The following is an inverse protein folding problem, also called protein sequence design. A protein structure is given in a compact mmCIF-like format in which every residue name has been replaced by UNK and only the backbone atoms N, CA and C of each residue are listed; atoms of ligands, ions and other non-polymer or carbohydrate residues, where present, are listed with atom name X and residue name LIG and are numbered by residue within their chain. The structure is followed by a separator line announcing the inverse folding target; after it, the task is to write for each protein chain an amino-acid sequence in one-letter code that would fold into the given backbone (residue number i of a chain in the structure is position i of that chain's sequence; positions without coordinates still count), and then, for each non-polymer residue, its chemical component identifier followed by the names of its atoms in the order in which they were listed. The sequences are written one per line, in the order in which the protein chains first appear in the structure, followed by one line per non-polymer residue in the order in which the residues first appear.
data_IF_822752542606
#
_entry.id   IF_822752542606
#
_cell.length_a   1.000
_cell.length_b   1.000
_cell.length_c   1.000
_cell.angle_alpha   90.00
_cell.angle_beta   90.00
_cell.angle_gamma   90.00
#
_symmetry.space_group_name_H-M   'P 1'
#
loop_
_entity.id
_entity.type
_entity.pdbx_description
1 polymer ?
#
# COMPACT_ATOMS: atom_id res chain seq x y z
N UNK A 1 -20.30 -4.75 -10.13
CA UNK A 1 -21.60 -4.48 -10.33
C UNK A 1 -21.06 -3.54 -11.60
N UNK A 2 -21.78 -2.97 -12.26
CA UNK A 2 -21.78 -2.11 -13.52
C UNK A 2 -22.64 -0.98 -12.95
N UNK A 3 -21.73 0.10 -11.75
CA UNK A 3 -22.47 1.70 -11.83
C UNK A 3 -23.33 1.92 -12.73
N UNK A 4 -24.66 2.93 -12.26
CA UNK A 4 -25.69 3.39 -13.24
C UNK A 4 -24.72 4.23 -14.09
N UNK A 5 -24.89 4.52 -15.57
CA UNK A 5 -24.20 5.05 -16.55
C UNK A 5 -23.16 5.26 -16.78
N UNK A 6 -22.00 4.04 -16.23
CA UNK A 6 -20.75 3.65 -16.22
C UNK A 6 -21.09 2.58 -18.02
N UNK A 7 -20.14 3.19 -18.61
CA UNK A 7 -19.56 2.40 -19.57
C UNK A 7 -18.97 0.85 -19.59
N UNK A 8 -18.26 1.25 -18.68
CA UNK A 8 -17.42 -0.18 -17.86
C UNK A 8 -17.55 -0.60 -16.71
N UNK A 9 -17.54 -2.13 -16.44
CA UNK A 9 -17.65 -2.73 -15.19
C UNK A 9 -15.96 -1.96 -14.25
N UNK A 10 -16.28 -1.78 -13.15
CA UNK A 10 -15.03 -2.16 -11.87
C UNK A 10 -14.27 -3.18 -12.40
N UNK A 11 -14.88 -4.50 -12.63
CA UNK A 11 -13.62 -5.46 -13.35
C UNK A 11 -13.08 -5.09 -14.18
N UNK A 12 -13.50 -4.72 -15.53
CA UNK A 12 -13.11 -3.93 -16.59
C UNK A 12 -11.90 -3.60 -16.55
N UNK A 13 -12.69 -2.42 -15.76
CA UNK A 13 -11.19 -1.26 -15.09
C UNK A 13 -9.79 -1.92 -14.43
N UNK A 14 -10.22 -2.62 -13.53
CA UNK A 14 -9.21 -3.57 -12.28
C UNK A 14 -8.19 -4.22 -13.79
N UNK A 15 -8.96 -5.00 -14.31
CA UNK A 15 -8.54 -5.84 -15.38
C UNK A 15 -6.88 -5.00 -16.47
N UNK A 16 -7.65 -3.95 -16.80
CA UNK A 16 -7.12 -3.11 -18.09
C UNK A 16 -5.84 -2.63 -16.65
N UNK A 17 -6.30 -2.10 -15.61
CA UNK A 17 -4.73 -1.60 -15.18
C UNK A 17 -3.84 -2.59 -14.60
N UNK A 18 -4.71 -4.04 -14.37
CA UNK A 18 -3.77 -4.93 -14.42
C UNK A 18 -2.59 -5.32 -15.46
N UNK A 19 -3.19 -4.45 -16.86
CA UNK A 19 -2.25 -4.71 -18.27
C UNK A 19 -1.61 -3.75 -17.74
N UNK A 20 -1.37 -3.09 -17.32
CA UNK A 20 -0.70 -1.66 -17.27
C UNK A 20 0.96 -2.19 -17.70
N UNK A 21 1.28 -3.06 -16.98
CA UNK A 21 2.90 -3.18 -16.78
C UNK A 21 3.32 -4.11 -18.09
N UNK A 22 2.59 -4.81 -18.60
CA UNK A 22 2.67 -6.05 -19.62
C UNK A 22 2.81 -5.01 -20.92
N UNK A 23 2.04 -3.87 -20.63
CA UNK A 23 1.99 -2.83 -22.40
C UNK A 23 2.83 -1.59 -21.82
N UNK A 24 3.47 -1.42 -20.76
CA UNK A 24 4.48 -0.61 -20.70
C UNK A 24 3.73 0.62 -20.30
N UNK A 25 2.50 0.81 -20.07
CA UNK A 25 1.79 1.92 -19.70
C UNK A 25 2.24 2.28 -18.14
N UNK A 26 2.50 3.76 -18.32
CA UNK A 26 3.23 4.12 -17.03
C UNK A 26 2.07 4.47 -15.99
N UNK A 27 1.23 4.91 -16.14
CA UNK A 27 0.01 5.78 -15.39
C UNK A 27 -0.77 6.11 -16.60
N UNK A 28 -2.27 6.48 -16.02
CA UNK A 28 -3.72 6.74 -16.50
C UNK A 28 -3.52 7.57 -17.44
N UNK A 29 -2.39 8.83 -17.76
CA UNK A 29 -2.48 9.85 -18.62
C UNK A 29 -1.88 9.32 -19.77
N UNK A 30 -0.88 8.05 -19.37
CA UNK A 30 -0.26 7.63 -20.67
C UNK A 30 -1.22 6.79 -21.39
N UNK A 31 -2.17 7.02 -20.76
CA UNK A 31 -2.98 5.64 -21.81
C UNK A 31 -3.12 5.23 -22.91
N UNK A 32 -4.12 6.68 -23.34
CA UNK A 32 -4.48 7.18 -24.75
C UNK A 32 -3.44 7.12 -25.62
N UNK A 33 -2.09 6.83 -25.63
CA UNK A 33 -0.48 6.45 -26.46
C UNK A 33 0.22 5.30 -26.03
N UNK A 34 -1.07 4.62 -25.87
CA UNK A 34 -0.60 3.01 -25.53
C UNK A 34 -1.34 2.06 -26.69
N UNK A 35 -0.60 1.26 -27.36
CA UNK A 35 -0.93 -0.07 -27.55
C UNK A 35 -2.31 -0.78 -27.31
N UNK A 36 -2.68 -0.74 -25.79
CA UNK A 36 -3.52 -1.21 -24.89
C UNK A 36 -4.76 -0.43 -25.23
N UNK A 37 -4.65 1.02 -25.58
CA UNK A 37 -5.47 2.18 -25.71
C UNK A 37 -6.40 1.60 -26.86
N UNK A 38 -5.77 0.60 -28.05
CA UNK A 38 -6.02 0.30 -29.77
C UNK A 38 -6.91 -0.79 -29.13
N UNK A 39 -6.75 -1.72 -28.35
CA UNK A 39 -7.38 -2.77 -28.17
C UNK A 39 -8.79 -2.43 -27.30
N UNK A 40 -8.86 -1.37 -26.17
CA UNK A 40 -9.71 -1.34 -25.24
C UNK A 40 -10.00 0.66 -25.66
N UNK A 41 -10.82 1.23 -25.82
CA UNK A 41 -11.50 2.94 -26.29
C UNK A 41 -11.83 2.96 -25.23
N UNK A 42 -11.16 3.67 -24.29
CA UNK A 42 -11.57 4.34 -23.02
C UNK A 42 -10.62 5.77 -22.41
N UNK A 43 -11.39 6.41 -21.87
CA UNK A 43 -10.89 7.86 -21.11
C UNK A 43 -9.70 7.73 -20.38
N UNK A 44 -8.62 8.27 -19.84
CA UNK A 44 -8.02 7.87 -18.71
C UNK A 44 -8.61 8.47 -17.04
N UNK A 45 -9.94 9.37 -17.08
CA UNK A 45 -10.59 9.47 -16.30
C UNK A 45 -11.52 8.45 -15.72
N UNK A 46 -11.57 7.63 -16.38
CA UNK A 46 -11.90 6.42 -15.76
C UNK A 46 -11.68 5.68 -15.19
N UNK A 47 -9.88 5.69 -15.43
CA UNK A 47 -8.95 5.03 -14.30
C UNK A 47 -8.71 5.95 -13.26
N UNK A 48 -8.76 7.45 -13.37
CA UNK A 48 -9.05 7.97 -12.24
C UNK A 48 -9.97 7.56 -11.01
N UNK A 49 -11.29 7.82 -11.60
CA UNK A 49 -12.54 7.89 -10.88
C UNK A 49 -12.59 6.45 -10.33
N UNK A 50 -11.93 4.98 -10.78
CA UNK A 50 -11.65 3.89 -10.36
C UNK A 50 -10.59 4.44 -9.27
N UNK A 51 -9.91 4.75 -9.29
CA UNK A 51 -8.68 4.83 -8.25
C UNK A 51 -9.24 5.67 -7.12
N UNK A 52 -9.72 6.63 -7.26
CA UNK A 52 -10.20 7.66 -6.13
C UNK A 52 -11.31 6.98 -5.38
N UNK A 53 -12.50 5.91 -5.60
CA UNK A 53 -13.03 5.53 -5.59
C UNK A 53 -12.72 5.11 -3.83
N UNK A 54 -13.41 5.67 -2.93
CA UNK A 54 -13.01 5.27 -1.46
C UNK A 54 -13.16 4.32 -1.01
N UNK A 55 -14.50 3.58 -1.64
CA UNK A 55 -15.23 2.02 -1.25
C UNK A 55 -14.58 0.93 -1.54
N UNK A 56 -13.22 1.30 -2.45
CA UNK A 56 -12.26 0.06 -3.27
C UNK A 56 -11.39 0.01 -1.75
N UNK A 57 -11.82 -1.52 -1.58
CA UNK A 57 -11.23 -2.27 -0.10
C UNK A 57 -9.69 -2.68 -0.72
N UNK A 58 -8.85 -1.61 -1.59
CA UNK A 58 -7.45 -2.08 -2.18
C UNK A 58 -6.54 -2.91 -1.26
N UNK A 59 -6.82 -2.83 0.18
CA UNK A 59 -5.46 -3.82 1.06
C UNK A 59 -6.64 -5.82 0.91
N UNK A 60 -7.75 -5.35 1.00
CA UNK A 60 -8.55 -6.49 0.91
C UNK A 60 -8.64 -7.19 -0.95
N UNK A 61 -8.61 -6.39 -1.61
CA UNK A 61 -8.30 -6.99 -3.00
C UNK A 61 -6.77 -7.58 -3.07
N UNK A 62 -5.63 -6.78 -2.77
CA UNK A 62 -3.91 -6.72 -2.74
C UNK A 62 -3.84 -8.77 -1.99
N UNK A 63 -4.65 -8.60 -0.44
CA UNK A 63 -4.06 -9.92 -0.23
C UNK A 63 -5.01 -11.04 -0.76
N UNK A 64 -6.59 -10.84 -1.78
CA UNK A 64 -7.02 -11.95 -2.30
C UNK A 64 -6.07 -12.23 -3.49
N UNK A 65 -5.65 -11.39 -4.04
CA UNK A 65 -4.82 -11.96 -4.98
C UNK A 65 -3.46 -12.18 -4.67
N UNK A 66 -2.72 -12.28 -3.97
CA UNK A 66 -1.53 -12.64 -2.97
C UNK A 66 -2.30 -13.90 -2.88
N UNK A 67 -2.95 -14.12 -1.80
CA UNK A 67 -3.22 -15.64 -1.99
C UNK A 67 -3.54 -16.54 -2.62
N UNK A 68 -4.44 -15.99 -3.80
CA UNK A 68 -3.97 -17.29 -4.98
C UNK A 68 -3.09 -17.06 -5.79
N UNK A 69 -1.57 -16.40 -5.39
CA UNK A 69 -0.75 -16.29 -6.22
C UNK A 69 0.15 -17.33 -5.21
N UNK A 70 -0.02 -17.40 -4.05
CA UNK A 70 0.39 -18.09 -2.93
C UNK A 70 0.15 -19.84 -3.09
N UNK A 71 -1.31 -19.84 -3.50
CA UNK A 71 -1.77 -21.49 -4.07
C UNK A 71 -1.42 -21.68 -5.62
N UNK A 72 -1.27 -20.68 -6.41
CA UNK A 72 -0.05 -21.52 -7.39
C UNK A 72 1.33 -21.83 -7.50
N UNK A 73 2.27 -20.94 -6.78
CA UNK A 73 3.45 -21.34 -6.55
C UNK A 73 3.40 -22.37 -5.93
N UNK A 74 2.54 -22.56 -4.83
CA UNK A 74 2.75 -23.84 -3.93
C UNK A 74 2.51 -25.33 -4.29
N UNK A 75 1.79 -25.22 -5.51
CA UNK A 75 1.25 -26.09 -6.37
C UNK A 75 1.94 -26.72 -7.31
N UNK A 76 3.22 -25.62 -7.36
CA UNK A 76 3.75 -25.78 -8.48
C UNK A 76 5.25 -26.53 -8.40
N UNK A 77 5.15 -28.16 -8.63
CA UNK A 77 6.19 -29.46 -8.68
C UNK A 77 7.68 -28.60 -8.48
N UNK A 78 7.84 -27.42 -8.73
CA UNK A 78 9.21 -26.79 -9.00
C UNK A 78 9.52 -25.67 -7.93
N UNK A 79 8.62 -26.34 -7.12
CA UNK A 79 9.26 -25.00 -5.85
C UNK A 79 9.70 -25.66 -4.96
N UNK A 80 11.36 -25.37 -4.47
CA UNK A 80 11.73 -26.02 -3.32
C UNK A 80 11.45 -26.24 -2.47
N UNK A 81 10.59 -27.16 -2.00
CA UNK A 81 9.93 -27.06 -0.20
C UNK A 81 10.93 -26.88 0.93
N UNK A 82 12.15 -26.82 0.28
CA UNK A 82 13.10 -27.20 1.81
C UNK A 82 13.60 -25.43 1.75
N UNK A 83 12.77 -24.23 1.50
CA UNK A 83 13.36 -22.94 1.82
C UNK A 83 12.40 -22.86 3.08
N UNK A 84 12.95 -21.49 3.77
CA UNK A 84 11.88 -21.29 4.59
C UNK A 84 11.04 -20.09 4.46
N UNK A 85 10.06 -19.43 4.49
CA UNK A 85 9.44 -18.98 4.04
C UNK A 85 9.19 -17.39 5.00
N UNK A 86 9.91 -16.49 4.26
CA UNK A 86 9.49 -15.16 5.21
C UNK A 86 9.13 -14.14 4.91
N UNK A 87 8.67 -13.82 6.32
CA UNK A 87 7.61 -12.31 6.05
C UNK A 87 8.52 -11.37 6.61
N UNK A 88 8.35 -10.19 5.58
CA UNK A 88 9.34 -9.26 5.61
C UNK A 88 8.42 -7.89 5.81
N UNK A 89 9.15 -7.09 7.05
CA UNK A 89 8.61 -5.64 7.39
C UNK A 89 9.52 -4.37 7.01
N UNK A 90 9.43 -3.87 6.68
CA UNK A 90 10.63 -2.49 6.35
C UNK A 90 9.65 -1.62 6.07
N UNK A 91 10.72 -0.26 6.02
CA UNK A 91 10.04 1.36 6.08
C UNK A 91 10.40 1.67 4.94
N UNK A 92 10.45 2.97 4.16
CA UNK A 92 11.05 3.44 3.21
C UNK A 92 10.34 4.80 3.02
N UNK A 93 10.84 5.43 2.13
CA UNK A 93 10.68 7.39 1.85
C UNK A 93 9.84 6.62 0.69
N UNK A 94 8.38 7.57 0.85
CA UNK A 94 7.85 7.91 -0.35
C UNK A 94 7.48 8.95 -0.59
N UNK A 95 8.52 9.83 -1.49
CA UNK A 95 8.56 11.03 -1.86
C UNK A 95 7.31 11.94 -2.84
N UNK A 96 7.20 12.92 -2.59
CA UNK A 96 5.74 13.31 -3.76
C UNK A 96 6.32 14.77 -4.06
N UNK A 97 5.98 15.02 -5.14
CA UNK A 97 5.90 16.50 -6.04
C UNK A 97 5.18 17.23 -6.00
N UNK A 98 3.59 17.09 -5.39
CA UNK A 98 2.65 17.81 -5.25
C UNK A 98 1.85 17.89 -4.02
N UNK A 99 0.72 18.99 -3.53
CA UNK A 99 0.13 19.02 -2.44
C UNK A 99 -0.75 18.70 -2.26
N UNK A 100 -1.32 18.20 -3.58
CA UNK A 100 -2.93 18.08 -3.86
C UNK A 100 -3.08 16.36 -3.01
N UNK A 101 -2.07 15.43 -2.53
CA UNK A 101 -2.23 14.01 -2.28
C UNK A 101 -2.84 14.11 -0.92
N UNK A 102 -3.76 13.65 -0.43
CA UNK A 102 -4.71 13.58 1.00
C UNK A 102 -3.23 13.28 2.13
N UNK A 103 -3.32 14.32 3.56
CA UNK A 103 -2.53 14.48 4.17
C UNK A 103 -1.11 14.35 4.19
N UNK A 104 -1.09 15.21 2.66
CA UNK A 104 0.42 15.06 2.53
C UNK A 104 1.03 16.03 3.61
N UNK A 105 2.21 15.84 3.36
CA UNK A 105 3.29 16.88 4.76
C UNK A 105 4.72 16.00 4.62
N UNK A 106 5.39 16.92 5.09
CA UNK A 106 6.98 17.07 5.34
C UNK A 106 7.12 15.90 6.20
N UNK A 107 8.59 15.12 5.72
CA UNK A 107 8.97 13.87 6.55
C UNK A 107 10.08 13.87 6.70
N UNK A 108 11.01 13.62 7.54
CA UNK A 108 11.99 13.97 7.92
C UNK A 108 13.03 12.44 7.39
N UNK A 109 13.64 12.75 6.01
CA UNK A 109 14.03 11.62 5.36
C UNK A 109 15.62 11.26 6.11
N UNK A 110 16.00 10.26 6.67
CA UNK A 110 17.33 9.43 7.18
C UNK A 110 18.13 9.46 5.94
N UNK A 111 17.56 9.11 4.54
CA UNK A 111 18.46 9.03 3.79
C UNK A 111 18.98 9.93 3.45
N UNK A 112 18.08 11.00 3.06
CA UNK A 112 18.58 12.24 2.40
C UNK A 112 19.26 13.66 3.86
N UNK A 113 18.94 13.37 4.56
CA UNK A 113 18.78 14.12 5.95
C UNK A 113 18.23 15.74 5.87
N UNK A 114 17.43 15.09 5.60
CA UNK A 114 16.23 16.76 5.12
C UNK A 114 15.08 15.83 5.44
N UNK A 115 14.36 17.34 5.14
CA UNK A 115 12.38 17.31 5.14
C UNK A 115 12.35 17.16 3.77
N UNK A 116 11.92 15.67 3.39
CA UNK A 116 10.91 16.11 2.49
C UNK A 116 9.61 16.09 1.70
N UNK A 117 9.07 16.39 0.73
CA UNK A 117 7.42 16.40 0.96
C UNK A 117 6.88 14.59 0.92
N UNK A 118 5.92 14.35 1.42
CA UNK A 118 5.78 12.80 1.42
C UNK A 118 4.91 12.19 2.29
N UNK A 119 5.67 10.20 2.25
CA UNK A 119 4.93 9.63 3.36
C UNK A 119 5.87 8.54 4.04
N UNK A 120 5.77 7.77 5.13
CA UNK A 120 6.94 6.97 5.34
C UNK A 120 5.74 5.82 5.10
N UNK A 121 6.17 4.82 4.25
CA UNK A 121 6.11 3.87 3.63
C UNK A 121 6.70 2.54 4.55
N UNK A 122 5.68 1.86 5.71
CA UNK A 122 5.64 1.20 5.98
C UNK A 122 5.25 -0.06 4.93
N UNK A 123 5.82 -0.92 4.79
CA UNK A 123 5.79 -2.52 3.52
C UNK A 123 5.62 -3.84 4.26
N UNK A 124 4.91 -4.64 3.95
CA UNK A 124 5.25 -5.71 4.25
C UNK A 124 5.44 -7.12 2.85
N UNK A 125 6.11 -8.15 3.11
CA UNK A 125 6.59 -8.50 1.61
C UNK A 125 6.55 -9.89 2.55
N UNK A 126 5.81 -11.20 1.18
CA UNK A 126 6.55 -12.53 1.58
C UNK A 126 7.23 -12.99 0.69
N UNK A 127 8.74 -13.22 1.33
CA UNK A 127 9.54 -14.00 0.51
C UNK A 127 9.78 -15.96 0.75
N UNK A 128 9.89 -16.76 -0.22
CA UNK A 128 10.40 -17.72 -0.23
C UNK A 128 11.51 -18.22 -0.81
N UNK A 129 12.25 -16.90 -1.01
CA UNK A 129 13.93 -16.88 -1.18
C UNK A 129 14.07 -16.77 -3.08
N UNK A 130 12.80 -17.05 -3.52
CA UNK A 130 12.76 -17.11 -4.98
C UNK A 130 11.62 -15.93 -5.78
N UNK A 131 10.37 -16.31 -4.72
CA UNK A 131 8.97 -15.56 -5.08
C UNK A 131 9.14 -14.06 -3.99
N UNK A 132 8.49 -12.99 -4.75
CA UNK A 132 8.59 -12.03 -3.66
C UNK A 132 6.92 -11.34 -3.90
N UNK A 133 5.85 -11.48 -2.65
CA UNK A 133 4.27 -10.68 -2.88
C UNK A 133 4.61 -9.90 -1.91
N UNK A 134 4.27 -8.87 -2.17
CA UNK A 134 4.27 -7.49 -1.80
C UNK A 134 2.35 -7.48 -1.35
N UNK A 135 2.59 -8.09 0.30
CA UNK A 135 0.99 -7.95 0.89
C UNK A 135 0.24 -6.97 1.23
N UNK A 136 1.01 -6.03 2.02
CA UNK A 136 0.54 -4.92 2.51
C UNK A 136 1.60 -3.41 2.79
N UNK A 137 0.86 -2.59 3.28
CA UNK A 137 1.92 -1.56 3.35
C UNK A 137 0.83 -0.33 4.01
N UNK A 138 1.45 0.61 4.48
CA UNK A 138 0.75 1.94 5.37
C UNK A 138 1.56 2.95 4.99
N UNK A 139 0.77 4.26 4.80
CA UNK A 139 0.92 5.47 4.78
C UNK A 139 1.54 6.23 5.78
N UNK A 140 2.45 6.87 6.22
CA UNK A 140 2.08 7.33 8.29
C UNK A 140 3.35 9.11 7.15
N UNK A 141 2.85 9.95 8.20
CA UNK A 141 3.18 11.27 8.53
C UNK A 141 3.79 11.24 9.55
N UNK A 142 4.51 12.53 9.59
CA UNK A 142 4.73 13.07 11.41
C UNK A 142 3.71 14.11 11.86
N UNK A 143 4.02 14.36 12.79
CA UNK A 143 3.40 15.45 14.13
C UNK A 143 4.19 16.68 13.53
N UNK A 144 3.69 17.84 13.28
CA UNK A 144 3.44 19.12 13.46
C UNK A 144 3.70 19.81 14.75
N UNK A 145 4.78 19.37 15.44
CA UNK A 145 5.13 20.13 17.02
C UNK A 145 5.52 21.61 17.28
N UNK A 146 6.12 21.95 16.27
CA UNK A 146 7.05 23.05 16.53
C UNK A 146 6.53 24.18 14.69
N UNK A 147 6.01 25.46 15.17
CA UNK A 147 5.85 26.34 13.74
C UNK A 147 7.13 26.64 13.41
N UNK A 148 8.47 27.12 14.10
CA UNK A 148 9.20 26.94 12.94
C UNK A 148 9.97 25.97 12.48
N UNK A 149 9.71 24.55 12.29
CA UNK A 149 9.74 23.52 11.76
C UNK A 149 8.96 23.19 10.64
N UNK A 150 9.27 23.32 9.30
CA UNK A 150 8.44 22.71 8.38
C UNK A 150 8.30 21.36 8.27
N UNK A 151 8.22 20.69 9.60
CA UNK A 151 7.95 19.24 9.08
C UNK A 151 7.05 18.70 10.11
N UNK A 152 5.84 17.61 9.25
CA UNK A 152 5.37 17.62 10.01
C UNK A 152 3.55 17.96 9.36
N UNK A 153 2.48 17.63 9.89
CA UNK A 153 1.61 18.21 10.16
C UNK A 153 0.61 18.45 11.02
N UNK A 154 0.53 20.10 11.65
CA UNK A 154 -0.23 20.20 12.77
C UNK A 154 -1.37 19.51 13.00
N UNK A 155 -2.70 19.61 13.86
CA UNK A 155 -4.11 19.13 13.72
C UNK A 155 -4.89 19.89 12.56
N UNK A 156 -4.68 21.10 12.82
CA UNK A 156 -5.55 21.71 11.56
C UNK A 156 -5.03 21.70 10.22
N UNK A 157 -3.64 21.58 10.19
CA UNK A 157 -3.06 21.09 8.91
C UNK A 157 -3.82 20.00 8.71
N UNK A 158 -4.08 18.73 9.45
CA UNK A 158 -4.70 17.80 8.74
C UNK A 158 -6.26 17.78 8.93
N UNK A 159 -6.74 18.64 9.45
CA UNK A 159 -8.59 18.55 9.09
C UNK A 159 -8.47 19.45 7.85
N UNK A 160 -7.79 20.35 7.56
CA UNK A 160 -8.10 21.05 6.83
C UNK A 160 -7.15 20.63 5.09
N UNK A 161 -6.55 18.86 5.09
CA UNK A 161 -5.66 18.37 4.06
C UNK A 161 -6.75 17.16 4.25
N UNK A 162 -7.64 17.18 4.94
CA UNK A 162 -8.68 16.10 4.49
C UNK A 162 -9.65 16.03 4.21
N UNK A 163 -10.44 16.01 2.86
CA UNK A 163 -11.90 16.60 3.00
C UNK A 163 -12.54 15.98 2.60
N UNK A 164 -13.73 15.78 3.01
CA UNK A 164 -15.18 15.93 3.14
C UNK A 164 -15.41 14.82 2.13
N UNK A 165 -14.86 15.28 1.08
CA UNK A 165 -14.83 14.16 -0.25
C UNK A 165 -14.97 12.95 -0.73
N UNK A 166 -14.00 12.75 0.15
CA UNK A 166 -13.49 10.94 0.48
C UNK A 166 -13.78 10.43 1.50
N UNK A 167 -15.29 10.20 1.40
CA UNK A 167 -16.30 9.16 2.38
C UNK A 167 -15.78 7.79 2.10
N UNK A 168 -15.28 6.96 2.59
CA UNK A 168 -15.27 5.49 2.11
C UNK A 168 -14.12 5.11 3.18
N UNK A 169 -14.30 3.74 3.12
CA UNK A 169 -13.49 2.67 4.57
C UNK A 169 -11.93 3.04 4.48
N UNK A 170 -11.77 3.17 3.11
CA UNK A 170 -9.82 3.18 2.59
C UNK A 170 -9.44 4.68 3.11
N UNK A 171 -10.47 5.57 3.14
CA UNK A 171 -9.75 7.06 3.32
C UNK A 171 -9.83 7.17 4.73
N UNK A 172 -10.64 6.51 5.66
CA UNK A 172 -10.54 6.15 7.26
C UNK A 172 -9.64 5.27 7.59
N UNK A 173 -9.52 4.29 7.02
CA UNK A 173 -8.25 3.39 7.06
C UNK A 173 -6.95 4.47 7.18
N UNK A 174 -6.75 5.15 6.23
CA UNK A 174 -5.29 6.01 5.46
C UNK A 174 -5.45 7.22 6.49
N UNK A 175 -6.35 7.78 7.57
CA UNK A 175 -6.49 8.74 8.62
C UNK A 175 -5.68 7.81 9.35
N UNK A 176 -6.57 7.01 10.09
CA UNK A 176 -6.07 6.64 11.28
C UNK A 176 -4.47 5.49 11.61
N UNK A 177 -4.09 5.46 9.83
CA UNK A 177 -2.42 5.03 10.19
C UNK A 177 -1.82 5.82 10.23
N UNK A 178 -2.29 7.40 10.07
CA UNK A 178 -1.37 8.51 9.30
C UNK A 178 -0.59 8.80 11.03
N UNK A 179 -0.83 8.83 11.87
CA UNK A 179 -0.10 9.18 13.16
C UNK A 179 0.28 7.48 14.10
N UNK A 180 -0.25 6.82 13.81
CA UNK A 180 0.16 5.75 14.32
C UNK A 180 1.37 4.83 13.90
N UNK A 181 1.83 4.56 15.35
CA UNK A 181 3.12 4.52 15.27
C UNK A 181 3.24 2.82 14.69
N UNK A 182 4.59 2.95 13.89
CA UNK A 182 5.19 1.70 12.38
C UNK A 182 5.09 0.70 13.41
N UNK A 183 5.66 0.50 14.56
CA UNK A 183 5.75 -0.89 15.96
C UNK A 183 4.35 -1.23 15.43
N UNK A 184 3.97 -0.70 15.99
CA UNK A 184 1.60 -1.13 16.72
C UNK A 184 1.72 -1.48 15.02
N UNK A 185 1.47 -0.56 14.32
CA UNK A 185 1.32 -0.80 12.32
C UNK A 185 1.69 -2.05 12.27
N UNK A 186 3.16 -2.32 12.30
CA UNK A 186 4.33 -3.20 11.84
C UNK A 186 3.17 -4.57 12.32
N UNK A 187 2.61 -5.02 14.23
CA UNK A 187 2.17 -5.82 14.82
C UNK A 187 0.79 -6.16 14.07
N UNK A 188 -0.03 -5.08 13.74
CA UNK A 188 -1.30 -5.34 13.08
C UNK A 188 -1.15 -5.97 11.75
N UNK A 189 -0.10 -5.35 10.80
CA UNK A 189 -0.23 -5.99 9.79
C UNK A 189 0.24 -7.45 9.45
N UNK A 190 0.79 -7.93 10.35
CA UNK A 190 1.45 -9.45 10.79
C UNK A 190 0.38 -10.34 11.32
N UNK A 191 -0.41 -9.48 11.91
CA UNK A 191 -1.76 -9.95 12.51
C UNK A 191 -2.82 -10.51 11.30
N UNK A 192 -3.28 -9.46 10.84
CA UNK A 192 -3.73 -9.59 9.45
C UNK A 192 -3.29 -10.04 8.34
N UNK A 193 -2.10 -10.54 8.37
CA UNK A 193 -1.67 -11.66 7.58
C UNK A 193 -2.20 -12.95 7.71
N UNK A 194 -1.39 -13.02 9.40
CA UNK A 194 -2.10 -14.61 10.00
C UNK A 194 -3.68 -14.83 9.72
N UNK A 195 -4.21 -13.93 10.23
CA UNK A 195 -5.67 -13.70 9.91
C UNK A 195 -6.14 -14.53 8.65
N UNK A 196 -5.94 -13.58 7.49
CA UNK A 196 -5.61 -14.10 6.07
C UNK A 196 -5.77 -15.65 5.33
N UNK A 197 -4.75 -16.25 6.79
CA UNK A 197 -4.17 -17.62 6.24
C UNK A 197 -2.65 -17.47 5.53
N UNK A 198 -1.95 -16.28 5.52
CA UNK A 198 -0.55 -16.36 5.13
C UNK A 198 0.18 -17.01 6.31
N UNK A 199 0.71 -18.02 5.99
CA UNK A 199 1.89 -18.82 6.51
C UNK A 199 3.20 -18.43 6.04
N UNK A 200 3.90 -17.90 7.26
CA UNK A 200 5.33 -17.81 7.57
C UNK A 200 6.12 -18.55 8.29
N UNK A 201 7.28 -18.77 7.79
CA UNK A 201 8.27 -19.70 9.00
C UNK A 201 8.98 -18.32 9.80
N UNK A 202 9.74 -17.72 9.31
CA UNK A 202 10.29 -16.42 10.15
C UNK A 202 9.57 -14.38 9.94
N UNK A 203 9.31 -14.11 10.62
CA UNK A 203 9.73 -12.44 10.39
C UNK A 203 10.84 -11.70 10.51
N UNK A 204 10.91 -11.55 8.95
CA UNK A 204 12.59 -10.51 9.18
C UNK A 204 11.80 -8.95 9.43
N UNK A 205 12.40 -8.13 10.22
CA UNK A 205 12.60 -6.73 10.77
C UNK A 205 13.52 -6.04 10.96
N UNK A 206 13.59 -5.13 10.70
CA UNK A 206 14.70 -3.92 11.01
C UNK A 206 15.13 -3.76 12.41
N UNK A 207 16.09 -3.87 12.93
CA UNK A 207 16.41 -3.68 14.47
C UNK A 207 15.45 -2.65 15.03
N UNK A 208 15.18 -1.53 14.39
CA UNK A 208 14.54 -0.38 15.07
C UNK A 208 13.08 -0.89 15.63
N UNK A 209 12.46 -2.04 14.47
CA UNK A 209 11.53 -2.55 14.67
C UNK A 209 11.61 -3.38 15.78
N UNK A 210 12.39 -3.50 16.52
CA UNK A 210 12.49 -4.95 17.60
C UNK A 210 12.39 -4.37 19.21
N UNK A 211 11.65 -5.03 18.80
CA UNK A 211 10.71 -4.47 20.58
C UNK A 211 10.12 -5.25 20.94
N UNK A 212 10.20 -5.31 22.14
CA UNK A 212 9.53 -6.05 23.77
C UNK A 212 8.01 -6.54 23.52
N UNK A 213 7.18 -5.78 22.49
CA UNK A 213 5.58 -5.79 21.80
C UNK A 213 5.82 -6.95 20.84
N UNK A 214 6.71 -6.47 20.08
CA UNK A 214 6.65 -7.24 18.73
C UNK A 214 7.18 -8.43 19.09
N UNK A 215 8.48 -8.85 19.91
CA UNK A 215 8.46 -9.88 20.14
C UNK A 215 8.19 -10.81 21.18
N UNK A 216 7.29 -10.35 21.93
CA UNK A 216 6.33 -11.01 22.81
C UNK A 216 5.27 -11.70 21.83
N UNK A 217 4.88 -10.72 20.81
CA UNK A 217 3.35 -10.89 19.99
C UNK A 217 4.03 -12.62 19.41
N UNK A 218 5.26 -12.38 18.78
CA UNK A 218 5.91 -13.22 17.76
C UNK A 218 5.84 -15.21 18.73
N UNK A 219 6.82 -14.58 19.60
CA UNK A 219 6.89 -15.82 20.71
C UNK A 219 5.57 -16.48 21.15
N UNK A 220 4.41 -15.91 20.94
CA UNK A 220 3.50 -16.21 21.87
C UNK A 220 2.64 -17.22 20.65
N UNK A 221 2.77 -17.43 19.30
CA UNK A 221 2.40 -17.99 17.98
C UNK A 221 3.05 -19.45 17.59
#
# INVERSE_FOLDING_TARGET
EKKENCKFTTLQVLNLLMLFPFFVVKNASRYSNSSLSKLFNCDKDMFYRFMNDGNVKWRKLLYAMNLQLIKKISSSTTVHHNKPVCLIIDDTDAPKTGMTTELIGRIWSHVHQKSILGYKCLTMMLSDGVSKLFLDFSLHGEEGKDKQKVQGLTAKQRKARYTEDHEGQAVKERVDEYLMKKTDKAIDMVKYAIKRGVRFDYLLVDSWFTNTKLVRFISSR
#
